data_IF_593086667384
#
_entry.id   IF_593086667384
#
_cell.length_a   1.000
_cell.length_b   1.000
_cell.length_c   1.000
_cell.angle_alpha   90.00
_cell.angle_beta   90.00
_cell.angle_gamma   90.00
#
_symmetry.space_group_name_H-M   'P 1'
#
loop_
_entity.id
_entity.type
_entity.pdbx_description
1 polymer ?
#
# COMPACT_ATOMS: atom_id res chain seq x y z
N UNK A 1 23.10 18.28 13.23
CA UNK A 1 24.12 19.86 13.46
C UNK A 1 25.46 18.94 13.24
N UNK A 2 26.54 19.86 12.08
CA UNK A 2 27.67 18.95 11.99
C UNK A 2 28.72 20.23 11.81
N UNK A 3 29.85 19.45 12.34
CA UNK A 3 30.86 20.21 11.56
C UNK A 3 31.15 20.01 10.23
N UNK A 4 31.69 20.98 9.22
CA UNK A 4 32.13 20.81 7.85
C UNK A 4 33.67 20.75 7.96
N UNK A 5 33.85 19.47 7.31
CA UNK A 5 35.56 19.55 6.89
C UNK A 5 35.96 20.31 5.97
N UNK A 6 37.14 21.17 5.86
CA UNK A 6 37.24 21.48 4.98
C UNK A 6 37.95 21.57 4.18
N UNK A 7 39.40 20.93 5.00
CA UNK A 7 40.78 20.30 4.76
C UNK A 7 41.41 18.57 5.34
N UNK A 8 40.35 17.56 4.73
CA UNK A 8 40.97 16.72 5.91
C UNK A 8 42.34 16.04 6.38
N UNK A 9 43.17 16.80 5.29
CA UNK A 9 44.46 16.40 5.63
C UNK A 9 45.52 17.63 6.23
N UNK A 10 44.71 18.61 6.50
CA UNK A 10 45.29 19.94 7.82
C UNK A 10 44.54 19.89 8.77
N UNK A 11 43.70 18.76 9.17
CA UNK A 11 42.30 18.73 10.28
C UNK A 11 41.70 20.21 10.54
N UNK A 12 41.17 21.07 9.40
CA UNK A 12 40.54 21.92 9.56
C UNK A 12 38.96 21.49 9.45
N UNK A 13 38.47 22.34 10.50
CA UNK A 13 37.13 21.99 10.74
C UNK A 13 36.03 23.45 10.86
N UNK A 14 35.18 23.50 10.53
CA UNK A 14 34.47 24.40 10.38
C UNK A 14 33.61 24.13 11.18
N UNK A 15 32.85 25.37 12.33
CA UNK A 15 31.94 25.54 12.87
C UNK A 15 31.18 26.45 12.09
N UNK A 16 29.57 26.47 11.96
CA UNK A 16 28.68 26.94 10.91
C UNK A 16 27.85 28.11 12.11
N UNK A 17 27.97 27.52 13.22
CA UNK A 17 27.08 28.18 14.35
C UNK A 17 27.92 29.60 14.71
N UNK A 18 29.18 29.26 15.30
CA UNK A 18 29.93 30.35 15.47
C UNK A 18 30.95 31.22 13.86
N UNK A 19 30.98 30.82 12.92
CA UNK A 19 31.88 30.90 11.91
C UNK A 19 32.80 30.77 12.53
N UNK A 20 33.42 30.14 12.80
CA UNK A 20 35.10 29.86 13.15
C UNK A 20 35.78 28.96 12.23
N UNK A 21 36.74 28.62 12.39
CA UNK A 21 37.68 27.94 11.65
C UNK A 21 38.30 27.07 12.70
N UNK A 22 38.17 26.28 12.92
CA UNK A 22 39.61 25.46 14.08
C UNK A 22 40.43 23.87 13.84
N UNK A 23 40.66 24.02 14.15
CA UNK A 23 41.92 22.87 13.99
C UNK A 23 41.25 21.57 15.12
N UNK A 24 40.99 20.35 14.40
CA UNK A 24 40.85 19.18 14.76
C UNK A 24 41.78 18.24 15.81
N UNK A 25 41.14 18.19 16.94
CA UNK A 25 42.13 17.32 18.33
C UNK A 25 42.64 16.36 17.51
N UNK A 26 43.89 15.80 18.02
CA UNK A 26 44.05 14.68 17.50
C UNK A 26 43.84 13.40 17.95
N UNK A 27 43.05 13.37 19.49
CA UNK A 27 42.29 12.08 19.72
C UNK A 27 40.49 12.49 19.90
N UNK A 28 40.31 13.39 19.14
CA UNK A 28 38.60 13.02 19.02
C UNK A 28 38.32 13.65 17.33
N UNK A 29 38.10 12.38 16.68
CA UNK A 29 37.45 12.47 15.48
C UNK A 29 35.95 12.52 15.59
N UNK A 30 35.35 13.62 15.25
CA UNK A 30 34.70 14.40 15.20
C UNK A 30 33.84 13.68 13.80
N UNK A 31 32.24 13.01 13.77
CA UNK A 31 32.08 12.59 12.69
C UNK A 31 30.40 13.27 12.77
N UNK A 32 30.15 13.59 11.58
CA UNK A 32 28.97 14.36 11.19
C UNK A 32 27.57 12.94 11.21
N UNK A 33 26.96 12.64 11.82
CA UNK A 33 25.74 11.14 11.54
C UNK A 33 24.76 12.15 10.72
N UNK A 34 24.27 13.33 10.65
CA UNK A 34 23.32 13.96 9.74
C UNK A 34 22.63 13.27 8.46
N UNK A 35 23.68 12.83 7.58
CA UNK A 35 23.12 11.94 7.00
C UNK A 35 22.79 10.38 6.92
N UNK A 36 23.34 9.65 8.28
CA UNK A 36 22.43 8.67 8.52
C UNK A 36 21.38 8.75 9.46
N UNK A 37 21.32 10.12 10.44
CA UNK A 37 19.90 10.24 10.34
C UNK A 37 19.15 10.75 9.63
N UNK A 38 19.27 10.57 8.31
CA UNK A 38 18.22 11.08 7.49
C UNK A 38 17.68 9.73 6.86
N UNK A 39 18.65 8.90 7.00
CA UNK A 39 18.34 7.46 6.50
C UNK A 39 17.62 6.87 7.16
N UNK A 40 17.83 6.90 8.38
CA UNK A 40 17.41 6.26 9.74
C UNK A 40 15.73 6.56 9.74
N UNK A 41 15.69 7.84 9.82
CA UNK A 41 14.44 8.51 9.71
C UNK A 41 13.69 8.35 8.59
N UNK A 42 13.57 7.62 7.22
CA UNK A 42 13.40 6.94 6.18
C UNK A 42 13.17 5.46 6.46
N UNK A 43 13.61 5.38 7.08
CA UNK A 43 13.86 4.01 7.10
C UNK A 43 12.74 3.82 7.97
N UNK A 44 12.58 4.79 9.25
CA UNK A 44 11.16 4.76 9.89
C UNK A 44 10.18 4.59 9.43
N UNK A 45 9.86 5.62 8.63
CA UNK A 45 8.67 6.27 7.87
C UNK A 45 8.11 5.10 7.43
N UNK A 46 9.37 4.12 6.27
CA UNK A 46 8.96 2.76 6.02
C UNK A 46 8.42 1.60 6.35
N UNK A 47 9.00 1.75 7.85
CA UNK A 47 8.81 0.91 8.70
C UNK A 47 7.07 1.04 8.96
N UNK A 48 6.59 1.74 8.97
CA UNK A 48 5.26 2.33 9.83
C UNK A 48 4.45 2.76 8.52
N UNK A 49 4.54 2.49 7.25
CA UNK A 49 3.98 2.46 6.39
C UNK A 49 3.66 0.75 5.81
N UNK A 50 4.59 -0.05 6.34
CA UNK A 50 4.42 -1.87 6.05
C UNK A 50 3.48 -1.83 7.00
N UNK A 51 3.51 -1.25 8.62
CA UNK A 51 2.25 -1.14 9.51
C UNK A 51 1.15 -0.97 9.01
N UNK A 52 1.16 0.22 8.53
CA UNK A 52 0.12 1.04 8.05
C UNK A 52 -0.85 -0.14 6.77
N UNK A 53 0.17 -0.50 6.00
CA UNK A 53 -0.43 -1.50 4.89
C UNK A 53 -1.29 -3.16 5.77
N UNK A 54 -1.28 -3.18 6.66
CA UNK A 54 -2.13 -4.10 7.27
C UNK A 54 -3.58 -3.52 7.55
N UNK A 55 -3.62 -2.49 7.61
CA UNK A 55 -4.99 -1.68 7.74
C UNK A 55 -5.75 -1.40 6.48
N UNK A 56 -6.61 -1.52 5.88
CA UNK A 56 -7.26 -1.14 4.77
C UNK A 56 -7.61 0.59 4.42
N UNK A 57 -7.34 0.86 5.62
CA UNK A 57 -7.17 2.33 5.82
C UNK A 57 -6.62 3.56 6.19
N UNK A 58 -5.91 2.91 6.18
CA UNK A 58 -4.58 4.00 6.30
C UNK A 58 -4.35 4.53 5.31
N UNK A 59 -3.56 5.40 4.94
CA UNK A 59 -2.76 6.39 4.22
C UNK A 59 -1.18 6.21 4.00
N UNK A 60 -1.11 5.39 2.16
CA UNK A 60 0.08 4.81 2.47
C UNK A 60 0.98 5.97 2.29
N UNK A 61 2.20 5.85 2.84
CA UNK A 61 2.99 6.90 2.46
C UNK A 61 3.42 7.32 0.84
N UNK A 62 3.57 6.19 -0.02
CA UNK A 62 3.81 6.55 -1.74
C UNK A 62 2.69 6.81 -2.43
N UNK A 63 1.41 6.64 -1.79
CA UNK A 63 -0.05 7.49 -2.17
C UNK A 63 0.01 8.63 -1.95
N UNK A 64 -0.71 9.10 -3.63
CA UNK A 64 -1.04 10.71 -3.74
C UNK A 64 -2.32 10.63 -2.51
N UNK A 65 -1.89 12.35 -2.13
CA UNK A 65 -3.19 12.39 -1.12
C UNK A 65 -4.54 12.14 -1.45
N UNK A 66 -5.13 12.12 -0.44
CA UNK A 66 -6.67 11.32 -0.14
C UNK A 66 -6.66 10.16 -0.93
N UNK A 67 -5.94 9.12 -1.05
CA UNK A 67 -5.93 7.81 -1.69
C UNK A 67 -6.36 6.98 -0.14
N UNK A 68 -6.22 7.68 1.26
CA UNK A 68 -7.35 6.84 2.15
C UNK A 68 -8.07 6.03 1.81
N UNK A 69 -8.18 4.42 2.17
CA UNK A 69 -9.36 3.85 1.95
C UNK A 69 -9.75 3.43 0.81
N UNK A 70 -8.46 3.53 0.00
CA UNK A 70 -8.95 2.60 -1.48
C UNK A 70 -8.68 1.19 -1.76
N UNK A 71 -7.93 0.54 -0.81
CA UNK A 71 -7.89 -0.72 -0.19
C UNK A 71 -9.36 -1.51 -0.33
N UNK A 72 -9.84 -0.63 1.13
CA UNK A 72 -11.54 -0.84 1.54
C UNK A 72 -11.95 -1.03 0.31
N UNK A 73 -12.43 0.34 -0.38
CA UNK A 73 -13.64 0.58 -1.31
C UNK A 73 -13.20 -0.34 -2.25
N UNK A 74 -11.92 -0.88 -3.20
CA UNK A 74 -11.69 -1.83 -4.13
C UNK A 74 -12.42 -3.25 -3.28
N UNK A 75 -12.48 -3.49 -2.56
CA UNK A 75 -12.51 -4.98 -1.61
C UNK A 75 -14.12 -4.93 -1.74
N UNK A 76 -14.71 -3.82 -1.20
CA UNK A 76 -16.05 -3.87 -1.12
C UNK A 76 -16.74 -4.26 -2.99
N UNK A 77 -15.99 -3.36 -3.48
CA UNK A 77 -16.86 -3.41 -5.26
C UNK A 77 -16.59 -4.93 -5.22
N UNK A 78 -15.17 -5.64 -5.13
CA UNK A 78 -14.79 -6.66 -5.95
C UNK A 78 -15.97 -8.30 -4.86
N UNK A 79 -16.14 -8.04 -4.07
CA UNK A 79 -16.68 -8.66 -3.17
C UNK A 79 -18.14 -8.71 -3.60
N UNK A 80 -18.81 -7.55 -3.82
CA UNK A 80 -19.77 -7.13 -4.57
C UNK A 80 -20.10 -8.04 -5.53
N UNK A 81 -19.19 -7.46 -6.70
CA UNK A 81 -18.79 -8.62 -7.67
C UNK A 81 -19.06 -9.94 -7.78
N UNK A 82 -18.48 -10.09 -6.91
CA UNK A 82 -18.02 -11.90 -7.12
C UNK A 82 -19.47 -12.47 -6.57
N UNK A 83 -19.80 -11.86 -5.12
CA UNK A 83 -21.23 -12.54 -5.08
C UNK A 83 -22.16 -12.46 -5.99
N UNK A 84 -22.48 -11.37 -6.46
CA UNK A 84 -23.20 -11.40 -7.52
C UNK A 84 -23.42 -12.53 -8.97
N UNK A 85 -22.09 -12.62 -9.48
CA UNK A 85 -21.80 -13.56 -9.72
C UNK A 85 -22.21 -15.25 -9.49
N UNK A 86 -21.46 -15.36 -8.01
CA UNK A 86 -21.97 -16.11 -7.85
C UNK A 86 -23.23 -16.74 -7.69
N UNK A 87 -24.13 -15.60 -7.24
CA UNK A 87 -25.49 -15.65 -6.68
C UNK A 87 -26.62 -16.18 -8.49
N UNK A 88 -25.92 -15.40 -9.43
CA UNK A 88 -26.49 -15.69 -10.79
C UNK A 88 -26.21 -17.27 -11.09
N UNK A 89 -24.89 -18.03 -10.75
CA UNK A 89 -24.76 -19.10 -11.27
C UNK A 89 -25.47 -20.17 -10.41
N UNK A 90 -25.43 -20.25 -9.02
CA UNK A 90 -26.10 -20.44 -7.99
C UNK A 90 -27.76 -20.83 -9.05
N UNK A 91 -28.36 -19.19 -8.89
CA UNK A 91 -29.66 -19.31 -9.57
C UNK A 91 -30.01 -20.18 -10.50
N UNK A 92 -29.24 -19.99 -11.19
CA UNK A 92 -29.49 -20.74 -12.99
C UNK A 92 -29.23 -22.03 -12.60
N UNK A 93 -28.13 -23.01 -11.99
CA UNK A 93 -28.52 -24.15 -11.41
C UNK A 93 -29.53 -24.58 -10.90
N UNK A 94 -29.67 -24.25 -9.99
CA UNK A 94 -32.00 -24.28 -9.16
C UNK A 94 -32.49 -24.16 -10.36
N UNK A 95 -32.56 -23.21 -10.97
CA UNK A 95 -33.84 -23.14 -12.25
C UNK A 95 -33.82 -24.42 -13.30
N UNK A 96 -32.71 -24.69 -13.58
CA UNK A 96 -32.12 -26.01 -14.31
C UNK A 96 -32.99 -27.02 -13.56
N UNK A 97 -32.71 -27.24 -12.15
CA UNK A 97 -32.70 -28.45 -11.74
C UNK A 97 -34.60 -28.50 -11.29
N UNK A 98 -35.04 -27.41 -11.40
CA UNK A 98 -36.35 -27.31 -10.90
C UNK A 98 -36.84 -27.40 -12.53
N UNK A 99 -37.04 -27.33 -13.34
CA UNK A 99 -37.60 -27.62 -14.64
C UNK A 99 -37.86 -28.59 -15.31
N UNK A 100 -36.02 -29.46 -14.60
CA UNK A 100 -36.15 -31.08 -15.30
C UNK A 100 -36.66 -32.04 -14.31
N UNK A 101 -36.93 -31.45 -12.83
CA UNK A 101 -37.33 -32.41 -12.08
C UNK A 101 -39.23 -32.03 -12.51
N UNK A 102 -39.80 -31.57 -13.21
CA UNK A 102 -41.24 -31.34 -13.43
C UNK A 102 -41.34 -31.13 -14.89
N UNK A 103 -42.38 -32.55 -15.45
CA UNK A 103 -42.59 -32.37 -17.16
C UNK A 103 -43.15 -31.03 -17.91
N UNK A 104 -43.68 -30.78 -16.66
CA UNK A 104 -44.88 -29.59 -17.44
C UNK A 104 -44.25 -28.45 -17.35
N UNK A 105 -42.89 -27.90 -16.73
CA UNK A 105 -41.92 -27.04 -16.70
C UNK A 105 -41.00 -27.69 -18.19
N UNK A 106 -40.67 -28.44 -18.59
CA UNK A 106 -40.46 -28.59 -19.57
C UNK A 106 -40.75 -28.50 -20.90
N UNK A 107 -42.10 -28.47 -21.38
CA UNK A 107 -42.64 -28.54 -22.17
C UNK A 107 -43.36 -26.73 -22.32
N UNK A 108 -43.52 -26.03 -21.02
CA UNK A 108 -43.21 -24.58 -20.98
C UNK A 108 -42.12 -24.36 -21.62
N UNK A 109 -40.78 -24.43 -21.50
CA UNK A 109 -39.76 -24.37 -21.92
C UNK A 109 -39.30 -24.93 -23.14
N UNK A 110 -39.39 -26.02 -23.85
CA UNK A 110 -39.48 -25.92 -25.07
C UNK A 110 -40.51 -25.44 -25.87
N UNK A 111 -41.51 -25.07 -25.30
CA UNK A 111 -42.90 -23.85 -26.41
C UNK A 111 -42.08 -22.22 -25.95
N UNK A 112 -41.31 -21.96 -25.48
CA UNK A 112 -40.61 -20.85 -24.63
C UNK A 112 -39.38 -20.65 -25.94
N UNK A 113 -38.64 -21.66 -26.07
CA UNK A 113 -37.74 -21.78 -27.00
C UNK A 113 -37.93 -22.25 -28.49
N UNK A 114 -39.37 -22.09 -28.38
CA UNK A 114 -39.56 -21.86 -30.02
C UNK A 114 -39.99 -23.65 -30.69
N UNK A 115 -39.63 -24.57 -29.73
CA UNK A 115 -39.40 -26.30 -30.16
C UNK A 115 -41.16 -26.32 -30.04
N UNK A 116 -41.77 -26.75 -31.64
CA UNK A 116 -43.04 -27.18 -31.41
C UNK A 116 -43.16 -28.35 -30.63
#
# INVERSE_FOLDING_TARGET
MGYVRISPELGLLFDPLKGVVAEQREDVVLYTFDPVMDRIDRLDAIADDLVNQLVPDNELLESYKNRGKTSLIGGLYTNIWVGFIIGLVISFVVLIGMVFSDPAKLEMLRKAMGGA
#
